data_IF_659733543429
#
_entry.id   IF_659733543429
#
_cell.length_a   1.000
_cell.length_b   1.000
_cell.length_c   1.000
_cell.angle_alpha   90.00
_cell.angle_beta   90.00
_cell.angle_gamma   90.00
#
_symmetry.space_group_name_H-M   'P 1'
#
loop_
_entity.id
_entity.type
_entity.pdbx_description
1 polymer ?
#
# COMPACT_ATOMS: atom_id res chain seq x y z
N UNK A 1 -13.83 54.35 11.34
CA UNK A 1 -13.39 53.95 10.14
C UNK A 1 -12.16 52.39 10.66
N UNK A 2 -13.01 51.33 10.50
CA UNK A 2 -12.00 50.58 11.64
C UNK A 2 -13.09 49.19 10.30
N UNK A 3 -12.26 48.21 9.45
CA UNK A 3 -12.45 46.94 8.76
C UNK A 3 -12.56 45.95 9.92
N UNK A 4 -14.11 45.35 9.97
CA UNK A 4 -14.12 44.29 10.41
C UNK A 4 -13.30 42.91 9.96
N UNK A 5 -12.74 42.47 9.87
CA UNK A 5 -12.08 40.98 9.79
C UNK A 5 -13.50 39.57 9.57
N UNK A 6 -13.95 39.23 9.13
CA UNK A 6 -14.44 38.47 8.83
C UNK A 6 -13.49 37.07 8.07
N UNK A 7 -13.41 36.10 8.63
CA UNK A 7 -12.64 34.84 8.41
C UNK A 7 -13.80 33.65 8.16
N UNK A 8 -13.24 33.53 6.66
CA UNK A 8 -14.06 32.67 6.24
C UNK A 8 -13.24 30.96 6.44
N UNK A 9 -13.76 30.18 7.41
CA UNK A 9 -13.30 29.14 7.20
C UNK A 9 -13.82 28.28 6.07
N UNK A 10 -12.88 27.69 4.95
CA UNK A 10 -13.58 26.75 4.14
C UNK A 10 -13.48 25.24 4.69
N UNK A 11 -15.06 24.68 5.16
CA UNK A 11 -15.05 23.11 5.62
C UNK A 11 -15.08 22.27 4.37
N UNK A 12 -14.06 22.04 3.29
CA UNK A 12 -13.93 21.24 2.73
C UNK A 12 -14.27 19.85 3.27
N UNK A 13 -15.08 18.89 3.21
CA UNK A 13 -15.05 17.96 3.76
C UNK A 13 -14.47 16.61 2.63
N UNK A 14 -13.55 15.94 3.60
CA UNK A 14 -12.79 14.95 3.33
C UNK A 14 -13.60 13.99 2.94
N UNK A 15 -13.94 12.82 1.61
CA UNK A 15 -14.46 11.85 1.48
C UNK A 15 -13.52 10.60 2.18
N UNK A 16 -13.89 10.57 3.27
CA UNK A 16 -13.20 8.96 3.56
C UNK A 16 -14.16 8.32 3.40
N UNK A 17 -13.89 7.26 2.41
CA UNK A 17 -14.26 5.89 1.86
C UNK A 17 -13.87 4.59 3.09
N UNK A 18 -14.93 4.77 3.89
CA UNK A 18 -15.09 3.39 4.85
C UNK A 18 -16.01 2.41 3.73
N UNK A 19 -16.07 1.53 3.85
CA UNK A 19 -16.68 0.30 3.34
C UNK A 19 -16.18 -1.15 3.93
N UNK A 20 -16.89 -1.53 4.79
CA UNK A 20 -17.08 -2.92 5.28
C UNK A 20 -17.24 -4.17 4.15
N UNK A 21 -16.45 -5.22 4.04
CA UNK A 21 -16.75 -6.32 2.85
C UNK A 21 -17.94 -7.46 3.25
N UNK A 22 -18.88 -7.46 2.18
CA UNK A 22 -19.63 -8.61 2.48
C UNK A 22 -19.31 -9.35 1.49
N UNK A 23 -19.03 -10.47 1.88
CA UNK A 23 -18.74 -11.93 1.06
C UNK A 23 -20.28 -12.34 0.53
N UNK A 24 -20.11 -12.79 -0.94
CA UNK A 24 -20.71 -14.00 -1.22
C UNK A 24 -20.61 -14.17 -2.97
N UNK A 25 -19.98 -15.40 -2.87
CA UNK A 25 -20.13 -16.44 -4.47
C UNK A 25 -19.44 -16.07 -5.48
N UNK A 26 -18.01 -16.00 -5.59
CA UNK A 26 -17.53 -17.49 -6.39
C UNK A 26 -17.56 -16.39 -7.95
N UNK A 27 -16.23 -15.53 -8.45
CA UNK A 27 -15.73 -15.27 -9.41
C UNK A 27 -14.50 -15.43 -9.47
N UNK A 28 -13.54 -15.61 -10.13
CA UNK A 28 -12.11 -15.64 -10.43
C UNK A 28 -12.00 -14.19 -10.77
N UNK A 29 -11.15 -13.03 -10.26
CA UNK A 29 -11.05 -11.83 -10.03
C UNK A 29 -10.10 -11.15 -10.61
N UNK A 30 -9.25 -9.97 -10.75
CA UNK A 30 -7.85 -9.78 -11.42
C UNK A 30 -7.48 -8.24 -11.69
N UNK A 31 -6.63 -7.14 -10.93
CA UNK A 31 -5.45 -7.00 -10.72
C UNK A 31 -5.75 -5.78 -12.44
N UNK A 32 -4.47 -4.33 -12.16
CA UNK A 32 -3.87 -3.58 -13.38
C UNK A 32 -4.56 -3.47 -14.69
N UNK A 33 -4.74 -2.72 -14.83
CA UNK A 33 -5.59 -2.54 -16.05
C UNK A 33 -4.33 -2.35 -17.55
N UNK A 34 -4.27 -3.46 -18.32
CA UNK A 34 -3.82 -3.32 -19.49
C UNK A 34 -4.26 -2.66 -20.85
N UNK A 35 -3.52 -2.23 -21.60
CA UNK A 35 -3.97 -1.52 -23.04
C UNK A 35 -4.33 -2.70 -23.91
N UNK A 36 -3.59 -3.39 -23.87
CA UNK A 36 -3.32 -4.52 -25.10
C UNK A 36 -4.20 -6.02 -24.41
N UNK A 37 -4.63 -5.79 -23.40
CA UNK A 37 -5.42 -6.81 -22.96
C UNK A 37 -6.64 -6.54 -22.03
N UNK A 38 -7.84 -7.34 -22.28
CA UNK A 38 -8.73 -7.75 -20.72
C UNK A 38 -8.79 -8.75 -20.16
N UNK A 39 -7.79 -9.65 -20.77
CA UNK A 39 -7.93 -11.09 -20.01
C UNK A 39 -7.51 -10.77 -18.81
N UNK A 40 -8.63 -11.53 -17.72
CA UNK A 40 -7.95 -10.68 -16.26
C UNK A 40 -6.75 -11.96 -15.85
N UNK A 41 -6.73 -12.93 -16.48
CA UNK A 41 -5.56 -13.60 -15.99
C UNK A 41 -3.83 -12.95 -16.31
N UNK A 42 -4.16 -12.02 -17.59
CA UNK A 42 -2.70 -11.43 -17.78
C UNK A 42 -1.73 -11.16 -16.48
N UNK A 43 -0.47 -11.43 -16.76
CA UNK A 43 0.46 -11.04 -16.30
C UNK A 43 0.53 -11.64 -14.08
N UNK A 44 -0.39 -12.75 -14.17
CA UNK A 44 -0.74 -13.42 -12.84
C UNK A 44 0.25 -14.37 -12.30
N UNK A 45 1.35 -13.88 -12.83
CA UNK A 45 2.61 -14.86 -12.39
C UNK A 45 4.13 -13.94 -12.34
N UNK A 46 5.15 -14.57 -11.66
CA UNK A 46 5.83 -13.41 -11.44
C UNK A 46 7.00 -13.75 -13.07
N UNK A 47 7.38 -12.15 -13.53
CA UNK A 47 8.03 -11.72 -14.71
C UNK A 47 9.27 -12.63 -15.05
N UNK A 48 9.02 -12.61 -16.46
CA UNK A 48 10.03 -14.27 -16.74
C UNK A 48 11.18 -13.11 -17.54
N UNK A 49 11.95 -13.69 -18.43
CA UNK A 49 13.09 -12.76 -19.06
C UNK A 49 13.88 -12.15 -18.67
N UNK A 50 13.62 -10.91 -19.21
CA UNK A 50 14.66 -9.59 -18.93
C UNK A 50 14.30 -8.66 -17.62
N UNK A 51 13.01 -9.02 -17.43
CA UNK A 51 12.27 -8.79 -16.30
C UNK A 51 11.97 -9.78 -15.01
N UNK A 52 13.26 -10.60 -15.25
CA UNK A 52 12.96 -11.41 -13.76
C UNK A 52 14.03 -10.73 -12.47
N UNK A 53 12.85 -11.16 -11.54
CA UNK A 53 13.29 -10.08 -10.29
C UNK A 53 13.10 -8.70 -10.24
N UNK A 54 11.89 -8.28 -11.05
CA UNK A 54 11.86 -7.15 -11.26
C UNK A 54 10.45 -6.56 -9.87
N UNK A 55 10.97 -7.20 -8.83
CA UNK A 55 10.38 -7.00 -7.46
C UNK A 55 8.89 -7.38 -6.70
N UNK A 56 8.80 -8.50 -7.75
CA UNK A 56 7.52 -9.15 -7.57
C UNK A 56 8.11 -10.10 -6.65
N UNK A 57 8.93 -10.87 -6.06
CA UNK A 57 9.65 -11.08 -5.17
C UNK A 57 9.14 -10.39 -3.58
N UNK A 58 9.42 -9.34 -3.79
CA UNK A 58 9.27 -8.29 -2.56
C UNK A 58 8.00 -8.02 -2.07
N UNK A 59 6.74 -8.14 -3.03
CA UNK A 59 5.49 -7.72 -2.82
C UNK A 59 4.75 -8.76 -1.06
N UNK A 60 4.08 -8.24 -0.84
CA UNK A 60 3.18 -8.70 0.86
C UNK A 60 2.38 -8.63 0.19
N UNK A 61 1.32 -9.42 0.54
CA UNK A 61 -0.14 -8.84 0.69
C UNK A 61 -0.58 -8.35 2.28
N UNK A 62 -1.21 -7.10 2.27
CA UNK A 62 -1.51 -6.58 3.75
C UNK A 62 -3.17 -6.16 3.30
N UNK A 63 -4.29 -6.97 3.67
CA UNK A 63 -5.53 -6.47 3.70
C UNK A 63 -6.08 -6.35 1.96
N UNK A 64 -6.72 -5.99 1.39
CA UNK A 64 -6.64 -4.90 0.51
C UNK A 64 -5.71 -4.74 -0.28
N UNK A 65 -4.28 -4.17 0.01
CA UNK A 65 -3.46 -3.38 -0.86
C UNK A 65 -2.34 -4.18 -0.11
N UNK A 66 -1.12 -3.86 -1.04
CA UNK A 66 0.06 -4.39 -1.36
C UNK A 66 1.14 -3.58 -0.31
N UNK A 67 2.06 -4.25 0.18
CA UNK A 67 3.18 -3.80 1.15
C UNK A 67 4.50 -4.13 0.54
N UNK A 68 5.80 -3.50 0.49
CA UNK A 68 7.11 -4.04 -0.18
C UNK A 68 8.10 -4.07 1.48
N UNK A 69 8.66 -4.89 1.56
CA UNK A 69 9.67 -5.45 2.76
C UNK A 69 10.72 -4.18 1.88
N UNK A 70 11.30 -3.60 2.95
CA UNK A 70 12.10 -2.55 2.90
C UNK A 70 13.32 -3.26 3.93
N UNK A 71 13.26 -3.82 5.11
CA UNK A 71 14.02 -4.10 5.78
C UNK A 71 14.18 -5.44 6.41
N UNK A 72 14.23 -5.96 7.52
CA UNK A 72 14.37 -7.37 8.04
C UNK A 72 12.91 -7.43 8.82
N UNK A 73 12.58 -5.97 9.33
CA UNK A 73 11.31 -6.17 10.11
C UNK A 73 10.51 -4.89 9.75
N UNK A 74 10.74 -4.70 8.39
CA UNK A 74 9.87 -3.57 7.92
C UNK A 74 9.11 -3.30 6.48
N UNK A 75 7.96 -3.04 6.02
CA UNK A 75 7.59 -2.86 4.96
C UNK A 75 7.36 -1.14 4.82
N UNK A 76 7.41 -1.12 3.37
CA UNK A 76 6.62 0.03 3.09
C UNK A 76 5.51 0.13 2.41
N UNK A 77 4.58 1.41 2.21
CA UNK A 77 3.12 0.81 2.00
C UNK A 77 2.73 2.61 1.41
N UNK A 78 1.97 2.64 0.92
CA UNK A 78 0.85 4.05 0.85
C UNK A 78 0.20 4.51 2.45
N UNK A 79 0.22 5.93 2.60
CA UNK A 79 -0.50 6.33 4.04
C UNK A 79 -1.68 6.40 3.90
N UNK A 80 -2.18 6.75 2.76
CA UNK A 80 -3.64 6.80 2.53
C UNK A 80 -4.52 5.62 2.64
N UNK A 81 -3.67 4.37 2.76
CA UNK A 81 -4.34 3.11 2.82
C UNK A 81 -4.43 2.81 4.32
N UNK A 82 -6.12 2.42 4.44
CA UNK A 82 -5.96 2.28 6.07
C UNK A 82 -6.25 1.01 6.11
N UNK A 83 -5.70 -0.17 7.06
CA UNK A 83 -6.06 -1.23 7.23
C UNK A 83 -5.65 -1.14 8.86
N UNK A 84 -6.57 -1.90 9.31
CA UNK A 84 -6.59 -1.47 10.82
C UNK A 84 -5.40 -2.06 11.40
N UNK A 85 -4.66 -1.57 12.37
CA UNK A 85 -3.22 -2.31 13.21
C UNK A 85 -3.49 -3.59 13.93
N UNK A 86 -2.67 -4.25 13.82
CA UNK A 86 -2.97 -5.74 14.31
C UNK A 86 -3.20 -6.59 13.07
N UNK A 87 -3.19 -6.15 11.71
CA UNK A 87 -3.73 -6.86 10.83
C UNK A 87 -2.37 -7.10 10.23
N UNK A 88 -2.53 -8.84 9.61
CA UNK A 88 -0.50 -9.44 9.23
C UNK A 88 -1.00 -9.14 8.32
N UNK A 89 0.12 -9.34 7.82
CA UNK A 89 0.77 -8.86 6.51
C UNK A 89 1.48 -9.98 5.80
N UNK A 90 0.88 -10.90 5.09
CA UNK A 90 1.49 -11.76 3.95
C UNK A 90 2.64 -12.13 3.09
N UNK A 91 3.92 -12.40 3.77
CA UNK A 91 5.10 -12.50 2.73
C UNK A 91 5.48 -13.93 2.15
N UNK A 92 5.82 -13.93 1.10
CA UNK A 92 5.57 -15.52 0.69
C UNK A 92 4.42 -16.48 0.87
N UNK A 93 3.54 -16.29 1.84
CA UNK A 93 2.68 -17.48 2.60
C UNK A 93 2.74 -17.26 3.95
N UNK A 94 3.73 -16.52 4.54
CA UNK A 94 3.90 -16.76 6.10
C UNK A 94 3.54 -14.91 6.45
N UNK A 95 2.66 -15.40 7.34
CA UNK A 95 2.27 -14.18 8.08
C UNK A 95 2.82 -13.31 8.97
N UNK A 96 3.16 -12.21 8.98
CA UNK A 96 3.69 -11.76 9.98
C UNK A 96 2.76 -10.25 10.66
N UNK A 97 2.42 -10.29 11.84
CA UNK A 97 1.78 -8.99 12.44
C UNK A 97 2.36 -8.19 12.48
N UNK A 98 1.74 -6.91 12.53
CA UNK A 98 1.88 -5.70 12.14
C UNK A 98 1.71 -4.88 13.74
N UNK A 99 2.80 -4.19 13.96
CA UNK A 99 2.95 -3.38 15.46
C UNK A 99 2.55 -2.22 15.28
N UNK A 100 3.62 -0.82 14.57
CA UNK A 100 3.51 0.09 14.66
C UNK A 100 3.63 0.40 13.18
N UNK A 101 3.16 1.88 13.06
CA UNK A 101 3.20 2.93 11.75
C UNK A 101 3.91 4.26 11.91
N UNK A 102 4.55 4.31 10.90
CA UNK A 102 5.62 5.83 10.83
C UNK A 102 5.41 6.52 9.37
N UNK A 103 4.54 7.82 9.33
CA UNK A 103 4.44 8.25 8.46
C UNK A 103 5.45 9.26 8.05
N UNK A 104 5.59 9.37 7.17
CA UNK A 104 6.42 10.63 6.03
C UNK A 104 5.71 12.02 6.24
N UNK A 105 5.93 12.87 7.16
CA UNK A 105 5.72 13.94 7.15
C UNK A 105 5.85 14.83 5.61
N UNK A 106 6.48 14.14 4.74
CA UNK A 106 6.55 15.08 3.51
C UNK A 106 6.19 14.31 2.11
N UNK A 107 5.37 13.23 2.66
CA UNK A 107 4.79 12.60 1.25
C UNK A 107 3.63 11.48 1.88
N UNK A 108 2.71 11.01 1.07
CA UNK A 108 2.01 9.69 1.17
C UNK A 108 2.83 8.59 1.34
N UNK A 109 4.37 8.25 1.88
CA UNK A 109 4.51 6.95 2.08
C UNK A 109 4.56 6.56 4.13
N UNK A 110 4.30 5.36 4.32
CA UNK A 110 3.88 4.79 5.25
C UNK A 110 5.16 3.80 5.57
N UNK A 111 5.98 3.44 6.67
CA UNK A 111 6.75 2.47 7.11
C UNK A 111 5.87 1.75 8.17
N UNK A 112 5.88 0.18 8.17
CA UNK A 112 5.16 -0.61 9.22
C UNK A 112 6.32 -1.51 9.47
N UNK A 113 6.06 -1.70 11.09
CA UNK A 113 7.19 -2.66 11.73
C UNK A 113 5.82 -3.45 12.12
N UNK A 114 6.76 -4.93 11.80
CA UNK A 114 6.09 -6.21 11.87
C UNK A 114 6.51 -7.03 13.03
N UNK A 115 6.24 -8.20 13.99
CA UNK A 115 6.60 -9.19 14.32
C UNK A 115 7.09 -10.33 13.75
N UNK A 116 8.45 -10.40 13.79
CA UNK A 116 9.45 -11.29 13.10
C UNK A 116 9.96 -10.71 11.99
N UNK A 117 11.08 -11.56 11.25
CA UNK A 117 11.95 -11.37 10.22
C UNK A 117 11.68 -11.39 8.81
N UNK A 118 11.74 -10.78 7.94
CA UNK A 118 11.25 -10.83 6.00
C UNK A 118 12.38 -11.78 5.80
N UNK A 119 12.18 -13.01 5.31
CA UNK A 119 14.10 -13.32 4.80
C UNK A 119 14.60 -12.40 3.51
N UNK A 120 14.19 -11.80 3.15
CA UNK A 120 14.32 -11.23 1.87
C UNK A 120 13.46 -9.55 1.56
N UNK A 121 14.48 -8.63 0.94
CA UNK A 121 13.69 -7.11 0.89
C UNK A 121 13.71 -6.51 -0.10
N UNK A 122 13.07 -5.65 -0.56
CA UNK A 122 13.76 -4.52 -1.63
C UNK A 122 14.75 -4.08 -1.46
N UNK A 123 15.86 -3.67 -2.64
CA UNK A 123 16.97 -2.46 -2.29
C UNK A 123 16.28 -1.57 -2.92
N UNK A 124 16.32 -0.11 -2.27
CA UNK A 124 16.22 1.24 -2.82
C UNK A 124 16.82 1.77 -3.48
N UNK A 125 15.58 1.94 -4.56
CA UNK A 125 16.42 2.75 -5.78
C UNK A 125 17.15 4.44 -5.34
N UNK A 126 18.12 5.08 -5.29
CA UNK A 126 18.70 5.95 -4.38
C UNK A 126 19.45 7.13 -5.66
N UNK A 127 19.28 6.77 -6.86
CA UNK A 127 19.66 7.56 -7.37
C UNK A 127 18.18 9.29 -7.98
N UNK A 128 18.38 9.89 -8.69
CA UNK A 128 17.34 11.04 -9.28
C UNK A 128 17.84 11.17 -10.77
N UNK A 129 17.45 9.98 -11.54
CA UNK A 129 17.45 10.11 -12.76
C UNK A 129 16.80 8.93 -13.58
N UNK A 130 15.62 9.20 -13.01
CA UNK A 130 14.38 8.15 -12.99
C UNK A 130 13.55 8.34 -14.12
N UNK A 131 13.30 9.49 -14.82
CA UNK A 131 12.89 10.20 -15.85
C UNK A 131 13.31 9.46 -17.32
N UNK A 132 12.87 8.86 -18.42
CA UNK A 132 12.80 7.81 -19.36
C UNK A 132 13.22 6.91 -19.27
N UNK A 133 13.63 6.02 -17.50
CA UNK A 133 13.94 4.80 -17.45
C UNK A 133 12.74 4.12 -17.60
N UNK A 134 12.29 2.93 -18.39
CA UNK A 134 11.48 1.99 -18.03
C UNK A 134 11.19 1.32 -16.58
N UNK A 135 10.18 0.97 -16.12
CA UNK A 135 9.36 0.29 -14.91
C UNK A 135 8.58 -0.85 -15.30
N UNK A 136 8.99 -1.83 -13.69
CA UNK A 136 7.98 -2.65 -13.17
C UNK A 136 7.28 -1.69 -12.29
N UNK A 137 5.62 -2.13 -12.90
CA UNK A 137 4.73 -1.85 -11.51
C UNK A 137 4.27 -2.69 -11.31
N UNK A 138 3.81 -3.00 -10.08
CA UNK A 138 3.08 -4.10 -9.16
C UNK A 138 1.56 -3.67 -8.30
N UNK A 139 0.61 -4.18 -8.70
CA UNK A 139 -0.64 -3.74 -8.05
C UNK A 139 -1.68 -4.89 -7.79
N UNK A 140 -2.93 -4.27 -7.12
CA UNK A 140 -3.53 -5.61 -6.83
C UNK A 140 -5.07 -4.65 -6.98
N UNK A 141 -5.26 -3.90 -7.58
CA UNK A 141 -7.11 -3.73 -7.78
C UNK A 141 -8.05 -3.96 -8.35
N UNK A 142 -8.15 -3.02 -9.43
CA UNK A 142 -9.95 -3.88 -10.02
C UNK A 142 -9.32 -4.46 -11.32
N UNK A 143 -9.97 -5.20 -12.03
CA UNK A 143 -10.30 -5.74 -13.31
C UNK A 143 -10.65 -4.57 -14.15
N UNK A 144 -10.60 -4.87 -15.81
CA UNK A 144 -10.20 -3.61 -16.94
C UNK A 144 -12.18 -4.10 -16.77
N UNK A 145 -12.70 -3.09 -16.40
CA UNK A 145 -14.34 -2.92 -17.08
C UNK A 145 -14.56 -2.46 -18.95
N UNK A 146 -15.76 -2.51 -18.75
CA UNK A 146 -16.42 -2.19 -20.24
C UNK A 146 -15.24 -0.37 -20.66
N UNK A 147 -15.72 -0.55 -21.74
CA UNK A 147 -15.60 0.37 -22.64
C UNK A 147 -15.89 1.72 -22.39
N UNK A 148 -15.16 2.86 -22.20
CA UNK A 148 -15.66 4.46 -22.61
C UNK A 148 -15.36 4.92 -24.01
N UNK A 149 -16.36 4.65 -24.06
CA UNK A 149 -16.46 5.49 -25.31
C UNK A 149 -17.35 7.09 -25.50
N UNK A 150 -16.68 7.84 -26.51
CA UNK A 150 -17.71 9.29 -27.00
C UNK A 150 -17.65 8.89 -28.74
N UNK A 151 -18.81 9.59 -28.92
CA UNK A 151 -19.17 9.79 -30.22
C UNK A 151 -19.13 11.09 -30.67
N UNK A 152 -18.55 11.26 -31.71
CA UNK A 152 -18.08 12.25 -32.75
C UNK A 152 -18.97 11.87 -33.82
N UNK A 153 -20.30 12.73 -34.29
CA UNK A 153 -21.49 12.73 -35.16
C UNK A 153 -21.65 11.12 -35.43
N UNK A 154 -20.89 10.65 -36.06
CA UNK A 154 -21.48 9.30 -36.52
C UNK A 154 -20.36 8.05 -36.04
N UNK A 155 -18.88 8.64 -35.68
CA UNK A 155 -17.88 7.75 -35.05
C UNK A 155 -17.58 7.69 -33.55
N UNK A 156 -17.87 6.07 -33.54
CA UNK A 156 -17.30 5.48 -32.11
C UNK A 156 -16.18 5.74 -31.63
N UNK A 157 -15.70 6.71 -30.70
CA UNK A 157 -14.28 6.53 -30.26
C UNK A 157 -14.31 5.87 -29.06
N UNK A 158 -13.35 5.05 -28.67
CA UNK A 158 -12.67 4.03 -27.66
C UNK A 158 -11.79 4.85 -26.71
N UNK A 159 -12.08 5.38 -25.85
CA UNK A 159 -11.66 6.22 -24.80
C UNK A 159 -10.63 5.63 -23.93
N UNK A 160 -11.02 4.27 -23.39
CA UNK A 160 -9.92 3.89 -22.40
C UNK A 160 -11.35 2.87 -21.91
N UNK A 161 -10.85 2.63 -20.36
CA UNK A 161 -11.70 1.20 -19.99
C UNK A 161 -12.22 1.63 -18.22
N UNK A 162 -13.58 1.69 -18.15
CA UNK A 162 -14.16 1.92 -16.68
C UNK A 162 -12.89 0.78 -15.86
N UNK A 163 -13.02 1.10 -14.74
CA UNK A 163 -13.07 0.07 -13.23
C UNK A 163 -13.28 -0.66 -13.48
N UNK A 164 -13.25 -2.09 -13.27
CA UNK A 164 -14.13 -3.36 -13.41
C UNK A 164 -14.41 -3.52 -12.07
N UNK A 165 -14.72 -5.23 -11.46
CA UNK A 165 -14.87 -5.71 -10.15
C UNK A 165 -13.34 -5.53 -9.46
N UNK A 166 -13.44 -5.48 -8.43
CA UNK A 166 -12.24 -5.68 -7.56
C UNK A 166 -12.30 -7.02 -6.91
N UNK A 167 -11.17 -7.54 -6.68
CA UNK A 167 -10.49 -8.68 -6.80
C UNK A 167 -9.20 -9.30 -6.05
N UNK A 168 -8.15 -8.13 -5.71
CA UNK A 168 -7.27 -8.28 -5.04
C UNK A 168 -5.81 -9.81 -5.25
N UNK A 169 -5.93 -9.79 -6.90
CA UNK A 169 -4.94 -10.57 -7.91
C UNK A 169 -3.84 -10.09 -7.62
N UNK A 170 -2.64 -10.27 -7.67
CA UNK A 170 -1.43 -9.49 -7.88
C UNK A 170 -1.26 -9.77 -9.10
N UNK A 171 -1.08 -8.79 -10.05
CA UNK A 171 -0.33 -8.66 -11.55
C UNK A 171 0.54 -7.15 -11.61
N UNK A 172 1.26 -7.48 -12.41
CA UNK A 172 2.37 -6.32 -13.23
C UNK A 172 2.56 -5.91 -14.50
N UNK A 173 2.93 -4.65 -14.73
CA UNK A 173 2.87 -4.07 -15.82
C UNK A 173 3.80 -3.48 -16.28
N UNK A 174 4.49 -2.51 -17.54
CA UNK A 174 4.91 -1.96 -17.71
C UNK A 174 5.48 -0.39 -18.37
N UNK A 175 5.23 0.06 -18.10
CA UNK A 175 5.28 1.43 -18.25
C UNK A 175 6.93 2.17 -18.05
N UNK A 176 6.93 3.83 -18.70
CA UNK A 176 8.21 4.46 -18.44
C UNK A 176 8.06 5.84 -17.98
N UNK A 177 8.62 6.34 -16.80
CA UNK A 177 8.69 7.22 -16.12
C UNK A 177 8.64 8.52 -16.85
N UNK A 178 7.68 8.95 -17.40
CA UNK A 178 7.07 10.39 -18.08
C UNK A 178 7.91 11.52 -17.58
N UNK A 179 7.60 11.57 -16.05
CA UNK A 179 8.13 13.16 -15.57
C UNK A 179 7.95 12.69 -13.76
N UNK A 180 8.95 13.63 -13.22
CA UNK A 180 9.15 13.83 -11.99
C UNK A 180 8.23 15.13 -11.75
N UNK A 181 7.28 15.24 -10.85
CA UNK A 181 6.42 15.64 -10.45
C UNK A 181 6.01 16.29 -9.44
N UNK A 182 5.82 17.54 -8.40
CA UNK A 182 5.40 17.99 -7.29
C UNK A 182 3.88 17.82 -7.17
N UNK A 183 3.57 16.57 -6.51
CA UNK A 183 1.56 16.56 -6.09
C UNK A 183 1.27 17.22 -5.34
N UNK A 184 1.98 18.24 -4.72
CA UNK A 184 1.29 19.04 -3.96
C UNK A 184 0.02 20.01 -4.58
N UNK A 185 -0.66 20.27 -4.33
CA UNK A 185 -1.87 20.65 -4.36
C UNK A 185 -2.39 20.71 -5.97
N UNK A 186 -1.79 18.95 -6.41
CA UNK A 186 -2.23 18.88 -7.99
C UNK A 186 -3.34 17.38 -7.43
N UNK A 187 -2.37 16.97 -6.73
CA UNK A 187 -2.99 15.17 -6.56
C UNK A 187 -3.49 15.28 -5.64
N UNK A 188 -3.94 16.31 -4.51
CA UNK A 188 -4.87 16.50 -3.49
C UNK A 188 -4.37 17.71 -2.54
N UNK A 189 -5.35 17.13 -1.45
CA UNK A 189 -5.47 18.59 -0.45
C UNK A 189 -4.28 18.09 0.81
N UNK A 190 -3.20 18.71 0.54
CA UNK A 190 -1.90 17.97 1.40
C UNK A 190 -0.27 17.55 0.95
N UNK A 191 0.17 17.31 1.84
CA UNK A 191 2.06 17.41 1.57
C UNK A 191 1.45 15.99 0.50
N UNK A 192 2.12 16.10 -0.49
CA UNK A 192 1.99 14.40 -1.57
C UNK A 192 3.66 14.37 -2.51
N UNK A 193 4.23 15.48 -2.15
CA UNK A 193 5.67 15.36 -2.46
C UNK A 193 6.06 15.10 -3.56
N UNK A 194 7.28 14.74 -4.14
CA UNK A 194 7.25 14.33 -5.64
C UNK A 194 7.31 12.91 -5.93
N UNK A 195 6.63 12.81 -7.28
CA UNK A 195 5.83 11.61 -7.48
C UNK A 195 6.91 11.51 -8.83
N UNK A 196 6.62 9.84 -9.41
CA UNK A 196 6.84 9.83 -10.81
C UNK A 196 5.57 9.89 -11.78
N UNK A 197 5.63 10.15 -12.78
CA UNK A 197 4.54 10.00 -13.31
C UNK A 197 4.75 9.22 -14.44
N UNK A 198 3.53 7.99 -14.79
CA UNK A 198 3.43 7.42 -16.11
C UNK A 198 2.18 7.52 -17.38
N UNK A 199 2.62 8.04 -18.19
CA UNK A 199 1.47 8.26 -19.54
C UNK A 199 0.70 6.47 -19.34
N UNK A 200 -0.42 6.90 -20.07
CA UNK A 200 -1.11 5.64 -20.65
C UNK A 200 -1.41 5.99 -21.87
N UNK A 201 -0.51 5.92 -23.15
CA UNK A 201 -0.64 6.42 -24.35
C UNK A 201 -0.79 5.70 -25.39
N UNK A 202 -1.17 4.26 -24.92
CA UNK A 202 -0.97 3.17 -25.62
C UNK A 202 -0.17 2.91 -27.07
N UNK A 203 1.56 3.21 -26.50
CA UNK A 203 2.69 3.30 -26.62
C UNK A 203 3.89 2.56 -26.27
N UNK A 204 3.23 2.39 -25.15
CA UNK A 204 4.11 1.43 -23.84
C UNK A 204 4.55 0.37 -24.01
N UNK A 205 4.01 -0.69 -25.50
CA UNK A 205 4.46 -1.99 -25.26
C UNK A 205 3.10 -2.79 -25.05
N UNK A 206 3.62 -4.08 -25.10
CA UNK A 206 2.52 -5.09 -24.81
C UNK A 206 1.94 -5.28 -23.77
N UNK A 207 2.52 -4.57 -22.88
CA UNK A 207 2.27 -4.42 -20.62
C UNK A 207 1.88 -3.36 -20.55
N UNK A 208 2.05 -2.28 -21.61
CA UNK A 208 1.30 -0.66 -20.87
C UNK A 208 0.16 -0.95 -19.82
N UNK A 209 0.40 -0.46 -18.91
CA UNK A 209 -0.71 -0.36 -18.28
C UNK A 209 -1.23 0.99 -17.44
N UNK A 210 -2.09 0.86 -16.72
CA UNK A 210 -2.86 2.08 -15.68
C UNK A 210 -3.09 1.52 -14.55
N UNK A 211 -3.05 2.10 -13.48
CA UNK A 211 -3.61 1.78 -12.28
C UNK A 211 -4.95 1.91 -12.46
N UNK A 212 -5.64 1.57 -10.91
CA UNK A 212 -7.15 1.38 -10.38
C UNK A 212 -7.34 1.30 -9.32
N UNK A 213 -8.35 1.22 -8.32
CA UNK A 213 -8.85 1.14 -7.01
C UNK A 213 -8.27 -0.04 -6.18
N UNK A 214 -7.40 0.12 -5.53
CA UNK A 214 -6.54 -1.05 -4.95
C UNK A 214 -5.35 -1.42 -5.08
N UNK A 215 -4.91 -0.80 -6.56
CA UNK A 215 -3.53 -0.97 -7.02
C UNK A 215 -2.32 0.21 -5.77
N UNK A 216 -2.89 0.89 -4.92
CA UNK A 216 -2.24 2.02 -3.86
C UNK A 216 -1.18 0.90 -2.91
N UNK A 217 0.16 1.32 -2.95
CA UNK A 217 0.63 0.39 -1.60
C UNK A 217 1.55 -0.37 -2.74
N UNK A 218 0.90 -0.69 -3.96
CA UNK A 218 1.50 -1.63 -4.91
C UNK A 218 3.26 -0.51 -5.69
N UNK A 219 4.31 -1.51 -5.83
CA UNK A 219 5.15 -0.57 -5.94
C UNK A 219 5.81 -0.85 -7.58
N UNK A 220 6.65 0.24 -7.51
CA UNK A 220 7.20 0.20 -9.10
C UNK A 220 8.63 0.66 -9.09
N UNK A 221 9.34 -0.56 -9.59
CA UNK A 221 10.74 -1.17 -9.39
C UNK A 221 11.24 -0.58 -10.90
N UNK A 222 12.57 0.08 -10.90
CA UNK A 222 13.52 0.62 -11.90
C UNK A 222 14.42 -0.27 -11.73
N UNK A 223 15.43 -0.73 -12.52
CA UNK A 223 16.69 -1.37 -13.51
C UNK A 223 17.91 -0.25 -13.24
N UNK A 224 18.18 -0.46 -11.75
CA UNK A 224 19.58 0.13 -11.67
C UNK A 224 20.59 -0.66 -11.83
N UNK A 225 21.55 -0.19 -13.15
CA UNK A 225 22.03 -1.36 -13.33
C UNK A 225 21.77 -3.07 -13.96
N UNK A 226 22.10 -3.77 -13.28
CA UNK A 226 21.70 -5.25 -13.12
C UNK A 226 20.78 -5.52 -11.69
N UNK A 227 20.66 -4.62 -11.10
CA UNK A 227 19.16 -5.14 -10.13
C UNK A 227 18.05 -4.43 -10.08
N UNK A 228 17.01 -4.57 -10.04
CA UNK A 228 15.80 -3.85 -9.74
C UNK A 228 15.65 -3.41 -8.66
N UNK A 229 15.16 -2.53 -8.40
CA UNK A 229 15.39 -1.58 -6.91
C UNK A 229 13.62 -0.50 -7.33
N UNK A 230 13.41 -0.38 -5.70
CA UNK A 230 12.11 0.03 -5.57
C UNK A 230 12.09 1.96 -5.94
N UNK A 231 11.78 1.94 -6.57
CA UNK A 231 11.68 3.21 -6.70
C UNK A 231 10.27 4.16 -6.62
N UNK A 232 9.27 3.79 -6.57
CA UNK A 232 7.76 4.38 -6.60
C UNK A 232 6.76 3.38 -5.19
N UNK A 233 6.07 3.73 -4.66
CA UNK A 233 4.95 3.49 -4.54
C UNK A 233 3.55 3.96 -5.00
N UNK A 234 2.51 3.24 -5.46
CA UNK A 234 1.03 3.98 -6.07
C UNK A 234 0.43 4.13 -5.55
N UNK A 235 0.42 5.47 -5.84
CA UNK A 235 -0.35 6.38 -5.59
C UNK A 235 -1.92 6.96 -5.41
N UNK A 236 -1.97 7.45 -7.22
CA UNK A 236 -2.86 8.14 -7.59
C UNK A 236 -3.16 7.98 -9.16
N UNK A 237 -4.32 8.78 -9.77
CA UNK A 237 -4.27 8.59 -10.96
C UNK A 237 -5.24 9.96 -11.24
N UNK A 238 -5.25 10.08 -13.03
CA UNK A 238 -6.05 11.24 -12.87
C UNK A 238 -7.61 10.57 -13.32
N UNK A 239 -8.33 11.75 -12.88
CA UNK A 239 -9.86 11.24 -13.19
C UNK A 239 -10.10 11.74 -11.32
N UNK A 240 -11.95 11.45 -11.16
CA UNK A 240 -12.80 11.37 -12.07
C UNK A 240 -12.75 11.57 -13.38
N UNK A 241 -13.44 11.05 -14.13
CA UNK A 241 -13.97 11.78 -16.00
C UNK A 241 -15.63 11.82 -15.97
N UNK A 242 -15.57 12.28 -16.44
CA UNK A 242 -17.09 12.67 -17.14
C UNK A 242 -17.25 12.56 -18.80
N UNK A 243 -18.83 12.70 -18.88
CA UNK A 243 -18.90 12.65 -20.51
C UNK A 243 -20.04 13.79 -20.72
N UNK A 244 -19.84 14.77 -19.66
CA UNK A 244 -20.70 15.84 -19.31
C UNK A 244 -19.74 17.19 -18.70
N UNK A 245 -20.00 18.44 -18.97
CA UNK A 245 -19.63 19.39 -17.94
C UNK A 245 -20.45 19.70 -16.96
N UNK A 246 -21.47 19.43 -16.99
CA UNK A 246 -22.73 20.10 -15.69
C UNK A 246 -22.11 20.08 -14.83
N UNK A 247 -21.59 20.73 -13.71
CA UNK A 247 -21.29 21.52 -12.80
C UNK A 247 -22.57 20.61 -11.35
N UNK A 248 -22.64 20.05 -10.50
CA UNK A 248 -22.85 18.94 -9.89
C UNK A 248 -23.67 17.47 -10.36
N UNK A 249 -22.86 17.08 -11.47
CA UNK A 249 -23.38 16.24 -12.16
C UNK A 249 -22.76 15.00 -11.26
N UNK A 250 -23.29 14.08 -10.95
CA UNK A 250 -23.02 12.69 -10.11
C UNK A 250 -22.73 11.64 -10.74
N UNK A 251 -22.68 11.47 -12.20
CA UNK A 251 -22.51 10.54 -13.29
C UNK A 251 -20.85 10.34 -13.57
N UNK A 252 -20.14 10.80 -12.89
CA UNK A 252 -18.27 10.26 -13.10
C UNK A 252 -18.32 9.15 -12.66
N UNK A 253 -16.83 8.39 -13.32
CA UNK A 253 -16.85 7.26 -13.27
C UNK A 253 -15.25 7.44 -13.50
N UNK A 254 -14.90 6.24 -12.88
CA UNK A 254 -13.72 6.19 -12.73
C UNK A 254 -12.95 5.21 -13.59
N UNK A 255 -11.82 5.30 -14.59
CA UNK A 255 -11.45 4.71 -15.60
C UNK A 255 -9.95 5.22 -15.88
N UNK A 256 -9.07 4.31 -16.80
CA UNK A 256 -7.80 4.51 -17.19
C UNK A 256 -8.04 4.71 -18.68
N UNK A 257 -7.64 5.99 -18.60
CA UNK A 257 -7.89 6.36 -20.39
C UNK A 257 -6.71 6.80 -20.86
N UNK A 258 -6.68 6.09 -22.21
CA UNK A 258 -5.51 6.19 -22.75
C UNK A 258 -5.90 7.69 -23.95
N UNK A 259 -6.88 8.21 -24.50
CA UNK A 259 -7.10 9.47 -24.50
C UNK A 259 -8.79 9.64 -24.41
N UNK A 260 -8.37 11.05 -23.66
CA UNK A 260 -9.38 12.07 -22.92
C UNK A 260 -10.38 12.78 -23.71
N UNK A 261 -9.81 12.86 -24.70
CA UNK A 261 -10.29 14.08 -25.90
C UNK A 261 -12.27 13.40 -26.42
N UNK A 262 -12.70 14.46 -25.49
CA UNK A 262 -14.29 14.53 -25.48
C UNK A 262 -14.94 13.92 -24.13
N UNK A 263 -13.86 13.53 -23.30
CA UNK A 263 -14.20 13.68 -22.07
C UNK A 263 -14.30 15.15 -21.30
N UNK A 264 -14.32 15.01 -19.89
CA UNK A 264 -13.98 15.96 -18.96
C UNK A 264 -13.67 15.48 -17.29
N UNK A 265 -12.69 16.76 -17.06
CA UNK A 265 -11.93 16.07 -15.62
C UNK A 265 -12.19 17.30 -14.37
N UNK A 266 -12.23 16.94 -13.33
CA UNK A 266 -12.07 17.95 -12.07
C UNK A 266 -11.25 18.53 -12.49
N UNK A 267 -11.18 20.28 -12.86
CA UNK A 267 -10.00 21.07 -12.12
C UNK A 267 -9.68 21.06 -10.39
N UNK A 268 -9.04 21.74 -10.02
CA UNK A 268 -8.58 22.17 -8.65
C UNK A 268 -10.01 23.08 -8.23
N UNK A 269 -10.48 23.44 -8.86
CA UNK A 269 -12.23 23.97 -8.36
C UNK A 269 -13.42 23.19 -8.30
N UNK A 270 -13.17 22.01 -8.91
CA UNK A 270 -14.11 21.32 -8.74
C UNK A 270 -15.23 21.58 -9.77
N UNK A 271 -14.76 22.28 -10.83
CA UNK A 271 -15.26 22.88 -11.81
C UNK A 271 -14.83 21.22 -13.16
N UNK A 272 -15.58 21.02 -13.62
CA UNK A 272 -15.37 20.15 -15.13
C UNK A 272 -14.94 20.32 -15.96
N UNK A 273 -13.86 20.11 -16.83
CA UNK A 273 -13.08 20.99 -17.79
C UNK A 273 -12.61 20.12 -18.98
N UNK A 274 -12.83 20.39 -19.82
CA UNK A 274 -12.71 19.56 -21.07
C UNK A 274 -11.22 18.71 -20.83
N UNK A 275 -11.26 17.41 -20.80
CA UNK A 275 -9.37 16.68 -20.93
C UNK A 275 -9.31 16.30 -22.25
N UNK A 276 -8.17 16.35 -22.62
CA UNK A 276 -7.50 15.27 -24.09
C UNK A 276 -6.22 15.01 -23.18
N UNK A 277 -5.71 13.79 -24.13
CA UNK A 277 -4.31 12.90 -24.13
C UNK A 277 -4.77 11.99 -23.60
N UNK A 278 -3.41 11.32 -22.75
CA UNK A 278 -3.43 10.02 -22.11
C UNK A 278 -3.58 10.35 -20.93
N UNK A 279 -4.48 9.69 -19.80
CA UNK A 279 -4.06 10.08 -18.44
C UNK A 279 -3.23 9.58 -17.58
N UNK A 280 -2.63 10.10 -16.84
CA UNK A 280 -1.54 9.63 -15.81
C UNK A 280 -1.89 8.66 -14.65
N UNK A 281 -1.02 8.03 -14.22
CA UNK A 281 -0.92 7.59 -12.94
C UNK A 281 0.41 7.88 -11.96
N UNK A 282 0.49 7.80 -11.12
CA UNK A 282 1.57 8.32 -10.18
C UNK A 282 2.04 7.56 -9.13
N UNK A 283 3.38 7.56 -8.55
CA UNK A 283 3.80 6.94 -7.25
C UNK A 283 4.92 7.68 -6.84
N UNK A 284 4.73 7.65 -5.39
CA UNK A 284 5.25 8.53 -4.49
C UNK A 284 7.18 8.49 -4.99
N UNK A 285 7.48 9.32 -5.01
CA UNK A 285 8.65 8.77 -5.50
C UNK A 285 10.08 8.27 -4.31
N UNK A 286 10.27 7.12 -4.35
CA UNK A 286 11.09 6.55 -3.09
C UNK A 286 12.47 7.49 -2.57
N UNK A 287 13.12 7.68 -3.85
CA UNK A 287 14.27 8.25 -3.76
C UNK A 287 14.88 10.06 -2.90
N UNK A 288 13.85 10.58 -3.23
CA UNK A 288 13.42 11.58 -2.42
C UNK A 288 13.37 11.74 -0.97
N UNK A 289 13.06 10.47 -0.74
CA UNK A 289 12.92 9.91 1.22
C UNK A 289 13.40 9.31 1.52
N UNK A 290 15.15 8.67 1.28
CA UNK A 290 15.44 8.14 1.42
C UNK A 290 15.95 8.10 3.16
N UNK A 291 16.24 9.67 3.49
CA UNK A 291 17.14 9.99 4.35
C UNK A 291 16.19 9.57 5.42
N UNK A 292 14.48 10.09 5.55
CA UNK A 292 13.61 9.66 6.47
C UNK A 292 13.35 7.89 6.20
N UNK A 293 13.40 7.19 5.12
CA UNK A 293 13.35 5.58 5.22
C UNK A 293 14.44 5.41 6.04
N UNK A 294 16.03 5.64 6.06
CA UNK A 294 17.13 5.09 6.65
C UNK A 294 17.01 5.27 8.11
N UNK A 295 16.01 6.78 8.06
CA UNK A 295 16.03 7.31 10.13
C UNK A 295 15.04 5.92 10.55
N UNK A 296 13.95 5.43 10.29
CA UNK A 296 12.97 4.52 10.38
C UNK A 296 13.72 3.26 10.29
N UNK A 297 13.90 2.76 9.30
CA UNK A 297 14.51 1.06 9.70
C UNK A 297 15.81 0.86 10.47
N UNK A 298 16.34 1.96 10.17
CA UNK A 298 17.66 2.07 11.33
C UNK A 298 17.77 2.58 12.40
N UNK A 299 16.38 2.92 13.08
CA UNK A 299 16.16 3.55 14.75
C UNK A 299 16.10 2.08 15.46
N UNK A 300 17.08 2.35 16.53
CA UNK A 300 17.51 1.02 17.16
C UNK A 300 16.36 1.06 18.30
N UNK A 301 15.03 0.33 17.58
CA UNK A 301 13.75 -0.03 18.04
C UNK A 301 13.74 -1.00 19.13
N UNK A 302 13.61 -0.85 20.42
CA UNK A 302 13.57 -2.31 21.08
C UNK A 302 12.84 -3.54 20.60
N UNK A 303 13.37 -4.70 20.79
CA UNK A 303 12.35 -5.70 20.85
C UNK A 303 11.18 -5.52 21.57
N UNK A 304 10.08 -6.27 20.67
CA UNK A 304 8.63 -6.01 21.80
C UNK A 304 9.22 -7.35 22.71
N UNK A 305 8.07 -6.62 24.09
CA UNK A 305 8.75 -7.66 25.65
C UNK A 305 7.48 -8.67 25.13
N UNK A 306 8.10 -9.56 25.70
CA UNK A 306 7.31 -11.26 25.53
C UNK A 306 5.67 -10.73 25.88
N UNK A 307 4.76 -11.25 25.49
CA UNK A 307 3.30 -11.91 26.70
C UNK A 307 3.37 -12.94 27.00
N UNK A 308 3.11 -12.82 28.29
CA UNK A 308 3.03 -14.08 29.12
C UNK A 308 1.48 -14.29 28.87
N UNK A 309 0.95 -15.76 28.06
CA UNK A 309 0.07 -16.58 28.12
C UNK A 309 -0.22 -18.06 28.96
N UNK A 310 -1.54 -18.31 29.60
CA UNK A 310 -1.87 -19.01 30.49
C UNK A 310 -3.05 -19.94 29.95
N UNK A 311 -2.96 -21.12 30.26
CA UNK A 311 -3.54 -22.33 29.84
C UNK A 311 -4.13 -23.30 31.38
N UNK A 312 -5.33 -23.57 31.63
CA UNK A 312 -5.90 -24.81 32.29
C UNK A 312 -5.29 -26.13 32.13
N UNK A 313 -5.19 -26.19 30.62
CA UNK A 313 -4.51 -27.26 30.13
C UNK A 313 -2.93 -27.07 28.87
N UNK A 314 -2.22 -27.97 29.14
CA UNK A 314 -0.73 -27.71 28.08
C UNK A 314 -1.49 -27.89 26.91
N UNK A 315 -2.32 -28.49 26.16
CA UNK A 315 -3.34 -27.75 24.78
C UNK A 315 -3.82 -26.75 24.92
N UNK A 316 -3.91 -25.78 25.56
CA UNK A 316 -4.84 -24.59 25.53
C UNK A 316 -6.21 -25.16 25.93
N UNK A 317 -6.94 -23.87 25.19
CA UNK A 317 -6.28 -22.49 24.89
C UNK A 317 -5.77 -21.63 25.81
N UNK A 318 -4.42 -20.84 25.20
CA UNK A 318 -3.71 -19.83 25.94
C UNK A 318 -4.68 -18.24 25.74
N UNK A 319 -4.44 -18.40 27.12
CA UNK A 319 -4.98 -16.51 26.63
C UNK A 319 -4.20 -15.36 27.17
N UNK A 320 -3.58 -14.37 27.30
CA UNK A 320 -3.07 -13.36 27.44
C UNK A 320 -3.18 -13.08 28.78
N UNK A 321 -1.75 -13.42 29.88
CA UNK A 321 -1.77 -12.94 31.02
C UNK A 321 -2.17 -11.09 31.20
N UNK A 322 -3.30 -10.40 32.09
CA UNK A 322 -3.45 -9.02 31.53
C UNK A 322 -2.56 -8.47 32.81
N UNK A 323 -2.27 -9.18 34.10
CA UNK A 323 -1.93 -9.04 35.22
C UNK A 323 -0.30 -9.32 35.84
N UNK A 324 -0.23 -9.86 34.38
CA UNK A 324 1.64 -10.10 34.35
C UNK A 324 2.68 -8.77 34.31
N UNK A 325 3.37 -8.63 34.74
CA UNK A 325 4.40 -7.65 35.03
C UNK A 325 5.45 -8.13 34.30
N UNK A 326 5.85 -7.46 33.15
CA UNK A 326 7.26 -7.76 31.97
C UNK A 326 8.36 -6.97 32.48
N UNK A 327 9.42 -7.47 32.72
CA UNK A 327 10.95 -6.64 32.74
C UNK A 327 11.33 -7.44 31.87
N UNK A 328 11.68 -6.33 30.62
CA UNK A 328 12.48 -7.01 29.86
C UNK A 328 14.10 -6.70 29.66
N UNK A 329 14.75 -5.81 30.55
CA UNK A 329 16.09 -5.46 30.99
C UNK A 329 16.55 -6.52 31.99
N UNK A 330 15.80 -7.06 32.92
CA UNK A 330 16.16 -8.29 33.54
C UNK A 330 15.74 -9.51 33.25
N UNK A 331 14.89 -9.48 31.88
CA UNK A 331 14.44 -11.01 31.33
C UNK A 331 13.44 -11.88 32.42
N UNK A 332 12.12 -10.90 33.09
CA UNK A 332 11.27 -11.50 34.16
C UNK A 332 10.24 -11.43 33.76
N UNK A 333 9.20 -11.84 34.02
CA UNK A 333 8.05 -11.94 34.27
C UNK A 333 7.11 -12.08 35.60
N UNK A 334 6.43 -11.19 36.17
CA UNK A 334 5.85 -11.72 37.15
C UNK A 334 4.37 -11.40 37.25
N UNK A 335 3.89 -12.86 38.10
CA UNK A 335 2.33 -12.65 37.93
C UNK A 335 1.50 -13.66 39.75
N UNK A 336 0.27 -13.23 39.46
CA UNK A 336 -0.33 -13.74 40.70
C UNK A 336 -0.06 -15.47 40.71
N UNK A 337 0.31 -15.76 42.05
CA UNK A 337 0.35 -17.51 42.14
C UNK A 337 -0.86 -17.85 41.65
N UNK A 338 -1.38 -18.74 40.63
CA UNK A 338 -2.83 -18.95 40.72
C UNK A 338 -3.01 -20.06 42.01
N UNK A 339 -3.97 -19.97 41.73
CA UNK A 339 -4.96 -21.26 42.90
C UNK A 339 -4.70 -22.52 42.24
N UNK A 340 -4.27 -23.16 41.74
CA UNK A 340 -4.34 -24.13 40.63
C UNK A 340 -3.30 -24.11 39.39
N UNK A 341 -3.17 -25.86 38.88
CA UNK A 341 -2.32 -25.98 37.78
C UNK A 341 -2.46 -24.84 37.05
N UNK A 342 -1.71 -24.54 36.08
CA UNK A 342 -1.18 -23.67 35.15
C UNK A 342 -0.53 -23.90 34.23
N UNK A 343 -0.56 -23.98 32.89
CA UNK A 343 0.40 -24.02 31.85
C UNK A 343 0.83 -22.66 31.28
N UNK A 344 1.90 -22.29 31.21
CA UNK A 344 2.78 -20.97 30.53
C UNK A 344 3.38 -21.10 29.28
N UNK A 345 3.29 -20.03 28.30
CA UNK A 345 4.11 -19.90 27.32
C UNK A 345 3.94 -18.48 27.20
N UNK A 346 5.12 -18.46 25.90
CA UNK A 346 5.69 -16.94 25.86
C UNK A 346 5.21 -16.67 24.11
N UNK A 347 4.13 -15.49 23.90
CA UNK A 347 3.94 -14.96 22.71
C UNK A 347 5.16 -13.73 22.52
N UNK A 348 6.24 -13.99 21.50
CA UNK A 348 7.03 -13.08 20.99
C UNK A 348 7.37 -12.66 19.86
N UNK A 349 7.93 -11.94 19.56
CA UNK A 349 8.13 -11.51 17.67
C UNK A 349 9.37 -12.22 17.71
N UNK A 350 9.96 -13.12 18.41
CA UNK A 350 11.27 -14.20 18.19
C UNK A 350 11.46 -15.21 19.05
N UNK A 351 12.43 -16.11 18.51
CA UNK A 351 12.20 -17.11 20.04
C UNK A 351 13.03 -16.90 21.26
N UNK A 352 12.01 -17.01 22.25
CA UNK A 352 12.32 -17.02 23.42
C UNK A 352 11.85 -18.16 24.34
N UNK A 353 12.58 -18.67 25.12
CA UNK A 353 12.78 -19.96 26.01
C UNK A 353 12.41 -19.69 27.57
N UNK A 354 11.20 -20.17 28.12
CA UNK A 354 11.18 -19.73 29.79
C UNK A 354 12.08 -20.97 30.16
N UNK A 355 12.97 -20.43 31.11
CA UNK A 355 14.45 -21.27 31.48
C UNK A 355 13.71 -21.34 33.11
N UNK A 356 13.01 -20.76 33.61
CA UNK A 356 12.45 -20.59 35.40
C UNK A 356 11.26 -20.43 35.58
N UNK A 357 10.53 -21.51 36.56
CA UNK A 357 9.28 -20.55 37.39
C UNK A 357 9.25 -21.34 38.65
N UNK A 358 9.38 -20.26 39.29
CA UNK A 358 9.76 -20.07 41.04
C UNK A 358 8.69 -19.03 41.31
N UNK A 359 7.81 -19.13 42.53
CA UNK A 359 7.40 -18.77 44.07
C UNK A 359 8.37 -17.85 44.51
N UNK A 360 8.38 -16.50 44.92
CA UNK A 360 8.73 -15.64 45.49
C UNK A 360 7.58 -14.56 45.88
N UNK A 361 7.37 -14.60 47.33
CA UNK A 361 6.47 -13.15 47.59
C UNK A 361 4.88 -13.03 47.78
N UNK A 362 4.45 -14.65 47.45
CA UNK A 362 3.00 -14.70 47.03
C UNK A 362 2.72 -14.61 45.56
N UNK A 363 4.08 -14.35 44.61
CA UNK A 363 3.84 -14.04 43.31
C UNK A 363 4.56 -15.55 42.56
N UNK A 364 4.60 -15.59 41.12
CA UNK A 364 5.17 -16.55 40.53
C UNK A 364 6.03 -15.57 39.32
N UNK A 365 7.21 -15.86 39.87
CA UNK A 365 8.30 -15.19 39.25
C UNK A 365 8.94 -16.20 37.50
N UNK A 366 8.56 -16.18 36.14
CA UNK A 366 9.42 -16.55 35.05
C UNK A 366 10.51 -15.75 35.14
N UNK A 367 11.58 -16.40 34.63
CA UNK A 367 12.45 -15.94 34.08
C UNK A 367 12.88 -16.26 32.47
N UNK A 368 12.95 -15.73 31.34
CA UNK A 368 13.91 -16.03 30.00
C UNK A 368 14.94 -15.60 29.37
N UNK A 369 15.26 -16.21 28.16
CA UNK A 369 16.28 -15.97 27.27
C UNK A 369 15.82 -16.06 26.07
#
# INVERSE_FOLDING_TARGET
MQPFTRSCASRSRLLIFVFISIWLSGHSVNAILFYSSGDPNYNTSAPGGSLTNSGWQYQASWGGFLGTPIAPNYFITASHVYVPPGTPVVFRGVSYTTLTNYDDPASDLRIWRICGTFPDYAPIYTNTNETGNAFVVIGRGTQRGPPVTTTNFLTVKTNGWQWGAYDAIQRWGTNVVAAVVNGDGVLGNGLIGEVLQATFDANGGNNECHLSFGDSGGAVFIKDASIWKLAGINLAVDGPYNTTNTNGDTNAFNAAIFDATGLYEKSVGDVWVPASGPGSFYATRVSAHVSWINSVINANVPPEPPVLQSAASASGPYADETNALVDDASRTITTSLPGGSQFYRLRTCGPLTIQSIQVQGGNLVLTYQ
#
